data_IF_574045641830
#
_entry.id   IF_574045641830
#
_cell.length_a   1.000
_cell.length_b   1.000
_cell.length_c   1.000
_cell.angle_alpha   90.00
_cell.angle_beta   90.00
_cell.angle_gamma   90.00
#
_symmetry.space_group_name_H-M   'P 1'
#
loop_
_entity.id
_entity.type
_entity.pdbx_description
1 polymer ?
#
# COMPACT_ATOMS: atom_id res chain seq x y z
N UNK A 1 24.34 -4.08 -24.69
CA UNK A 1 25.34 -4.60 -26.00
C UNK A 1 26.50 -5.28 -25.56
N UNK A 2 27.15 -5.81 -24.71
CA UNK A 2 28.59 -7.33 -24.63
C UNK A 2 27.39 -9.07 -24.78
N UNK A 3 25.75 -8.63 -24.43
CA UNK A 3 25.24 -9.89 -24.88
C UNK A 3 25.25 -10.03 -26.44
N UNK A 4 25.08 -9.27 -27.18
CA UNK A 4 24.17 -9.40 -28.34
C UNK A 4 25.71 -10.18 -29.61
N UNK A 5 27.21 -9.76 -29.14
CA UNK A 5 28.15 -9.85 -29.60
C UNK A 5 28.19 -10.98 -29.26
N UNK A 6 28.24 -11.74 -28.12
CA UNK A 6 28.42 -13.48 -27.78
C UNK A 6 27.39 -14.84 -28.68
N UNK A 7 26.22 -13.80 -28.80
CA UNK A 7 25.19 -14.94 -29.42
C UNK A 7 25.16 -15.05 -31.05
N UNK A 8 26.06 -13.93 -31.70
CA UNK A 8 26.55 -14.23 -33.05
C UNK A 8 25.26 -13.89 -34.20
N UNK A 9 24.21 -13.14 -33.45
CA UNK A 9 22.80 -12.81 -34.09
C UNK A 9 22.85 -10.97 -34.48
N UNK A 10 22.35 -11.08 -35.73
CA UNK A 10 22.00 -9.71 -35.35
C UNK A 10 21.02 -8.92 -34.64
N UNK A 11 20.83 -7.70 -34.56
CA UNK A 11 20.17 -6.72 -34.24
C UNK A 11 18.73 -6.85 -34.92
N UNK A 12 18.69 -6.90 -36.15
CA UNK A 12 17.64 -7.25 -36.65
C UNK A 12 16.55 -7.92 -36.44
N UNK A 13 17.52 -9.72 -36.42
CA UNK A 13 16.87 -10.87 -35.79
C UNK A 13 16.47 -10.51 -34.49
N UNK A 14 17.08 -9.99 -33.33
CA UNK A 14 16.86 -9.95 -32.20
C UNK A 14 15.52 -9.02 -31.77
N UNK A 15 15.27 -7.78 -32.68
CA UNK A 15 14.12 -6.60 -32.45
C UNK A 15 13.32 -7.68 -33.39
N UNK A 16 13.16 -8.01 -34.83
CA UNK A 16 12.14 -9.14 -34.88
C UNK A 16 11.64 -10.05 -33.91
N UNK A 17 12.61 -10.81 -33.27
CA UNK A 17 12.10 -11.94 -32.25
C UNK A 17 11.33 -11.39 -31.52
N UNK A 18 11.46 -9.96 -30.59
CA UNK A 18 10.41 -9.62 -29.47
C UNK A 18 9.26 -9.11 -30.47
N UNK A 19 9.27 -8.48 -31.32
CA UNK A 19 8.09 -8.25 -32.19
C UNK A 19 7.26 -9.32 -32.21
N UNK A 20 7.68 -10.61 -32.82
CA UNK A 20 6.89 -12.03 -33.20
C UNK A 20 6.35 -12.32 -31.70
N UNK A 21 6.98 -11.90 -30.21
CA UNK A 21 6.22 -12.16 -29.41
C UNK A 21 5.46 -11.35 -28.67
N UNK A 22 4.57 -10.14 -29.53
CA UNK A 22 4.13 -9.01 -29.30
C UNK A 22 4.73 -7.70 -28.76
N UNK A 23 5.72 -7.95 -28.36
CA UNK A 23 6.29 -6.50 -28.22
C UNK A 23 6.86 -5.63 -28.95
N UNK A 24 6.59 -4.51 -28.62
CA UNK A 24 6.81 -3.07 -29.34
C UNK A 24 8.30 -2.84 -30.06
N UNK A 25 9.32 -3.82 -29.15
CA UNK A 25 10.66 -3.69 -29.95
C UNK A 25 11.13 -4.27 -28.31
N UNK A 26 12.89 -5.00 -28.98
CA UNK A 26 13.69 -5.35 -27.60
C UNK A 26 13.75 -4.86 -26.78
N UNK A 27 13.80 -3.54 -25.92
CA UNK A 27 14.09 -2.91 -24.57
C UNK A 27 12.58 -3.40 -23.92
N UNK A 28 11.53 -3.38 -24.55
CA UNK A 28 10.37 -3.93 -24.08
C UNK A 28 10.34 -5.12 -23.91
N UNK A 29 10.66 -5.99 -24.77
CA UNK A 29 11.11 -7.34 -24.23
C UNK A 29 12.09 -7.29 -23.66
N UNK A 30 13.02 -7.55 -23.14
CA UNK A 30 14.12 -7.34 -22.35
C UNK A 30 13.42 -6.71 -21.06
N UNK A 31 13.15 -5.82 -20.53
CA UNK A 31 11.82 -5.05 -19.69
C UNK A 31 11.48 -6.19 -19.00
N UNK A 32 10.43 -6.85 -20.07
CA UNK A 32 9.56 -8.14 -19.47
C UNK A 32 10.46 -9.27 -19.00
N UNK A 33 11.85 -9.59 -19.81
CA UNK A 33 12.18 -10.45 -19.32
C UNK A 33 13.02 -10.45 -18.15
N UNK A 34 13.55 -9.53 -17.83
CA UNK A 34 13.68 -9.09 -16.51
C UNK A 34 13.33 -8.62 -15.40
N UNK A 35 11.73 -8.56 -15.98
CA UNK A 35 10.73 -8.63 -14.54
C UNK A 35 11.07 -10.13 -14.08
N UNK A 36 10.32 -11.61 -15.06
CA UNK A 36 10.19 -12.73 -15.73
C UNK A 36 11.45 -13.52 -14.54
N UNK A 37 12.76 -13.08 -14.88
CA UNK A 37 13.99 -13.66 -13.97
C UNK A 37 13.89 -12.98 -12.71
N UNK A 38 13.70 -11.68 -12.40
CA UNK A 38 13.47 -11.10 -11.09
C UNK A 38 12.78 -12.12 -10.22
N UNK A 39 11.61 -12.44 -10.75
CA UNK A 39 10.00 -13.14 -9.98
C UNK A 39 10.22 -14.51 -9.72
N UNK A 40 11.21 -15.40 -10.80
CA UNK A 40 12.04 -16.47 -10.39
C UNK A 40 12.96 -16.50 -9.18
N UNK A 41 13.97 -15.24 -9.06
CA UNK A 41 14.99 -15.20 -7.81
C UNK A 41 14.62 -15.76 -6.46
N UNK A 42 15.02 -17.01 -5.87
CA UNK A 42 15.22 -16.92 -4.74
C UNK A 42 16.07 -16.38 -3.55
N UNK A 43 15.64 -15.93 -2.43
CA UNK A 43 16.32 -14.93 -1.57
C UNK A 43 17.49 -15.07 -1.42
N UNK A 44 18.74 -15.96 -1.48
CA UNK A 44 19.83 -15.79 -1.69
C UNK A 44 20.57 -15.58 -3.11
N UNK A 45 19.60 -16.07 -4.38
CA UNK A 45 20.02 -15.23 -5.69
C UNK A 45 20.27 -13.94 -5.53
N UNK A 46 18.66 -13.80 -5.14
CA UNK A 46 18.48 -11.76 -4.77
C UNK A 46 19.57 -11.36 -4.07
N UNK A 47 20.32 -12.03 -3.18
CA UNK A 47 21.32 -11.14 -2.22
C UNK A 47 22.16 -11.35 -2.72
N UNK A 48 23.03 -11.97 -3.37
CA UNK A 48 23.85 -12.54 -4.62
C UNK A 48 24.02 -10.91 -5.71
N UNK A 49 22.75 -10.69 -6.06
CA UNK A 49 22.92 -9.46 -7.13
C UNK A 49 23.11 -8.78 -6.43
N UNK A 50 22.88 -8.48 -5.36
CA UNK A 50 22.86 -6.88 -4.54
C UNK A 50 23.84 -6.62 -3.74
N UNK A 51 24.50 -7.63 -3.08
CA UNK A 51 26.14 -7.70 -2.50
C UNK A 51 27.14 -7.16 -3.64
N UNK A 52 27.31 -7.38 -4.79
CA UNK A 52 28.37 -7.01 -5.62
C UNK A 52 27.61 -5.88 -6.31
N UNK A 53 27.03 -4.60 -5.33
CA UNK A 53 26.97 -3.57 -6.80
C UNK A 53 26.75 -2.27 -5.34
N UNK A 54 26.63 -2.61 -4.22
CA UNK A 54 26.65 -1.46 -3.41
C UNK A 54 28.03 -1.69 -2.32
N UNK A 55 28.16 -0.51 -2.24
CA UNK A 55 29.19 -0.20 -0.77
C UNK A 55 28.56 -0.13 0.21
N UNK A 56 29.31 -0.47 1.87
CA UNK A 56 28.34 -0.38 3.17
C UNK A 56 28.27 1.45 3.17
N UNK A 57 28.99 2.17 3.09
CA UNK A 57 28.88 3.34 2.95
C UNK A 57 28.16 4.26 2.23
N UNK A 58 27.07 3.42 1.24
CA UNK A 58 26.36 4.31 -0.22
C UNK A 58 25.24 3.47 0.00
N UNK A 59 24.84 2.51 1.10
CA UNK A 59 23.33 2.03 1.32
C UNK A 59 21.69 2.81 1.30
N UNK A 60 22.03 3.63 2.38
CA UNK A 60 21.33 4.80 2.27
C UNK A 60 20.95 5.67 1.15
N UNK A 61 21.78 6.05 0.66
CA UNK A 61 21.93 7.02 -0.39
C UNK A 61 20.79 6.21 -1.14
N UNK A 62 21.57 4.82 -1.81
CA UNK A 62 21.25 3.99 -2.46
C UNK A 62 19.64 3.44 -2.82
N UNK A 63 19.49 3.24 -1.43
CA UNK A 63 17.88 2.35 -0.91
C UNK A 63 17.28 3.62 -0.89
N UNK A 64 17.08 4.96 -0.46
CA UNK A 64 16.26 6.17 -1.08
C UNK A 64 16.60 6.86 -1.91
N UNK A 65 16.99 7.14 -2.58
CA UNK A 65 17.33 6.78 -4.51
C UNK A 65 16.44 6.57 -5.16
N UNK A 66 16.49 4.78 -5.16
CA UNK A 66 15.61 3.97 -5.53
C UNK A 66 14.27 3.54 -5.74
N UNK A 67 14.04 4.17 -4.14
CA UNK A 67 12.37 4.02 -3.62
C UNK A 67 11.74 5.61 -4.24
N UNK A 68 12.52 6.65 -4.56
CA UNK A 68 11.81 7.71 -4.87
C UNK A 68 11.78 7.18 -6.55
N UNK A 69 12.93 6.78 -6.95
CA UNK A 69 12.70 5.91 -8.35
C UNK A 69 11.15 5.33 -9.02
N UNK A 70 11.19 4.26 -7.71
CA UNK A 70 9.63 3.52 -8.02
C UNK A 70 8.66 4.21 -8.01
N UNK A 71 8.39 5.38 -7.20
CA UNK A 71 7.26 6.80 -6.92
C UNK A 71 7.51 6.95 -8.02
N UNK A 72 8.43 7.47 -8.88
CA UNK A 72 8.49 7.93 -9.85
C UNK A 72 7.68 7.14 -11.33
N UNK A 73 8.50 5.93 -10.94
CA UNK A 73 7.90 5.09 -11.90
C UNK A 73 6.47 4.78 -11.93
N UNK A 74 5.89 4.57 -10.75
CA UNK A 74 4.59 4.36 -10.32
C UNK A 74 3.73 5.67 -10.90
N UNK A 75 4.12 7.08 -10.31
CA UNK A 75 2.58 7.74 -10.85
C UNK A 75 2.75 8.16 -12.26
N UNK A 76 4.16 7.67 -13.24
CA UNK A 76 4.27 8.10 -14.44
C UNK A 76 3.11 6.69 -15.08
N UNK A 77 2.98 5.52 -14.44
CA UNK A 77 2.53 4.71 -15.21
C UNK A 77 1.02 4.11 -14.67
N UNK A 78 1.05 4.83 -13.63
CA UNK A 78 -0.22 4.72 -12.82
C UNK A 78 -2.21 4.98 -13.79
N UNK A 79 -3.05 4.00 -13.84
CA UNK A 79 -4.69 4.11 -14.73
C UNK A 79 -5.31 4.73 -13.41
N UNK A 80 -5.36 6.32 -13.86
CA UNK A 80 -5.95 7.06 -13.11
C UNK A 80 -7.59 6.80 -13.50
N UNK A 81 -7.93 6.21 -14.14
CA UNK A 81 -9.51 5.57 -14.33
C UNK A 81 -9.44 4.39 -13.31
N UNK A 82 -8.24 2.96 -13.53
CA UNK A 82 -8.53 2.27 -12.68
C UNK A 82 -8.73 2.59 -10.87
N UNK A 83 -7.94 4.01 -10.84
CA UNK A 83 -7.63 4.76 -9.29
C UNK A 83 -9.12 5.24 -8.84
N UNK A 84 -9.55 6.10 -10.07
CA UNK A 84 -11.40 6.44 -9.68
C UNK A 84 -12.30 5.18 -9.46
N UNK A 85 -12.05 4.08 -9.87
CA UNK A 85 -12.86 3.10 -10.31
C UNK A 85 -13.48 1.97 -8.72
N UNK A 86 -11.45 2.52 -8.54
CA UNK A 86 -11.55 1.75 -6.62
C UNK A 86 -11.74 2.78 -6.01
N UNK A 87 -11.71 3.51 -6.05
CA UNK A 87 -12.10 4.73 -4.59
C UNK A 87 -13.82 4.82 -5.00
N UNK A 88 -14.68 5.30 -6.28
CA UNK A 88 -16.30 4.67 -6.07
C UNK A 88 -16.63 3.10 -5.82
N UNK A 89 -15.67 2.30 -5.95
CA UNK A 89 -16.57 0.60 -5.61
C UNK A 89 -16.37 0.67 -4.03
N UNK A 90 -15.07 1.41 -3.51
CA UNK A 90 -14.84 1.45 -2.04
C UNK A 90 -15.94 2.20 -1.24
N UNK A 91 -16.45 2.93 -1.67
CA UNK A 91 -17.14 3.86 -0.97
C UNK A 91 -18.93 3.40 -1.47
N UNK A 92 -19.08 2.69 -2.25
CA UNK A 92 -20.44 2.00 -2.01
C UNK A 92 -20.54 0.98 -1.71
N UNK A 93 -18.93 0.18 -1.61
CA UNK A 93 -19.17 -1.78 -0.57
C UNK A 93 -20.01 -1.79 0.50
N UNK A 94 -20.76 -2.59 0.42
CA UNK A 94 -21.06 -3.02 2.24
C UNK A 94 -20.64 -3.35 2.70
N UNK A 95 -18.98 -3.97 2.63
CA UNK A 95 -17.81 -4.41 3.17
C UNK A 95 -16.56 -4.34 2.84
N UNK A 96 -15.86 -3.88 3.17
CA UNK A 96 -14.53 -4.12 2.33
C UNK A 96 -13.72 -5.03 3.49
N UNK A 97 -13.10 -6.45 2.84
CA UNK A 97 -12.26 -6.85 3.12
C UNK A 97 -10.90 -6.54 2.53
N UNK A 98 -9.76 -6.52 3.51
CA UNK A 98 -8.19 -6.02 3.24
C UNK A 98 -7.56 -7.26 3.17
N UNK A 99 -6.72 -8.13 2.86
CA UNK A 99 -5.91 -9.07 2.32
C UNK A 99 -4.01 -8.60 1.81
N UNK A 100 -3.29 -9.13 2.90
CA UNK A 100 -1.95 -8.75 2.23
C UNK A 100 -1.45 -9.46 3.28
N UNK A 101 -0.63 -10.53 2.42
CA UNK A 101 0.31 -11.66 3.60
C UNK A 101 1.60 -11.48 4.04
N UNK A 102 2.27 -11.85 4.67
CA UNK A 102 3.63 -11.75 5.12
C UNK A 102 4.26 -10.68 4.95
N UNK A 103 5.07 -9.95 3.89
CA UNK A 103 5.67 -9.03 4.02
C UNK A 103 4.57 -7.77 3.87
N UNK A 104 3.22 -8.39 2.92
CA UNK A 104 2.60 -6.95 2.35
C UNK A 104 1.21 -7.11 3.57
N UNK A 105 1.37 -7.90 5.08
CA UNK A 105 0.42 -7.79 6.04
C UNK A 105 0.43 -6.57 7.04
N UNK A 106 1.75 -5.28 7.22
CA UNK A 106 1.45 -4.32 6.94
C UNK A 106 1.12 -3.21 6.46
N UNK A 107 1.18 -3.62 5.21
CA UNK A 107 -0.03 -2.53 4.12
C UNK A 107 -1.27 -2.64 4.45
N UNK A 108 -1.51 -4.01 4.37
CA UNK A 108 -2.83 -4.28 4.33
C UNK A 108 -3.54 -4.00 6.23
N UNK A 109 -2.79 -3.76 7.29
CA UNK A 109 -3.29 -3.35 8.53
C UNK A 109 -2.98 -1.79 9.03
N UNK A 110 -2.07 -1.30 7.68
CA UNK A 110 -2.14 0.48 8.09
C UNK A 110 -3.37 0.85 6.74
N UNK A 111 -4.02 -0.01 6.02
CA UNK A 111 -4.81 0.47 4.76
C UNK A 111 -6.08 0.17 5.39
N UNK A 112 -6.39 -0.92 6.55
CA UNK A 112 -7.18 -1.53 7.08
C UNK A 112 -7.58 -0.41 8.47
N UNK A 113 -6.61 -0.07 8.69
CA UNK A 113 -6.90 1.01 10.37
C UNK A 113 -7.42 2.11 9.61
N UNK A 114 -6.75 2.81 8.64
CA UNK A 114 -7.24 4.14 7.94
C UNK A 114 -8.87 4.12 7.14
N UNK A 115 -9.01 3.51 6.69
CA UNK A 115 -10.39 2.66 6.02
C UNK A 115 -11.31 2.68 7.30
N UNK A 116 -11.10 2.33 8.36
CA UNK A 116 -11.92 1.98 9.39
C UNK A 116 -12.14 3.44 10.32
N UNK A 117 -11.66 4.29 10.39
CA UNK A 117 -12.02 5.77 10.40
C UNK A 117 -13.34 6.58 9.19
N UNK A 118 -12.85 5.69 8.38
CA UNK A 118 -13.98 6.12 7.13
C UNK A 118 -14.78 5.91 6.91
N UNK A 119 -14.94 4.34 6.63
CA UNK A 119 -15.80 3.18 6.22
C UNK A 119 -16.59 2.36 7.15
N UNK A 120 -17.57 2.10 7.55
CA UNK A 120 -18.02 1.32 8.65
C UNK A 120 -18.01 -0.53 9.03
N UNK A 121 -17.49 -0.78 7.64
CA UNK A 121 -17.31 -2.35 7.79
C UNK A 121 -16.59 -2.82 7.14
N UNK A 122 -15.25 -2.18 7.74
CA UNK A 122 -13.70 -2.81 6.91
C UNK A 122 -13.16 -4.05 7.87
N UNK A 123 -13.28 -5.08 6.88
CA UNK A 123 -12.20 -6.19 7.48
C UNK A 123 -11.12 -6.59 7.62
N UNK A 124 -10.08 -6.35 8.30
CA UNK A 124 -8.33 -6.82 7.52
C UNK A 124 -8.42 -8.35 7.97
N UNK A 125 -8.23 -8.94 7.37
CA UNK A 125 -7.69 -10.33 7.46
C UNK A 125 -6.12 -10.34 7.97
N UNK A 126 -6.25 -10.44 9.25
CA UNK A 126 -5.06 -10.62 9.72
C UNK A 126 -4.32 -11.69 10.49
N UNK A 127 -4.20 -13.03 9.68
CA UNK A 127 -3.24 -13.90 9.62
C UNK A 127 -2.78 -14.94 8.60
N UNK A 128 -2.03 -15.65 8.65
CA UNK A 128 -1.08 -16.48 7.88
C UNK A 128 -1.67 -17.78 7.86
N UNK A 129 -2.80 -18.32 8.39
CA UNK A 129 -3.33 -19.55 8.31
C UNK A 129 -4.22 -19.52 7.20
N UNK A 130 -3.99 -20.88 6.54
CA UNK A 130 -5.16 -20.60 5.54
C UNK A 130 -6.61 -21.12 5.18
N UNK A 131 -6.69 -21.72 6.42
CA UNK A 131 -8.11 -21.82 7.16
C UNK A 131 -8.81 -20.65 7.34
N UNK A 132 -8.21 -19.59 8.81
CA UNK A 132 -8.47 -18.71 9.24
C UNK A 132 -8.95 -17.39 7.99
N UNK A 133 -7.86 -17.55 7.19
CA UNK A 133 -8.33 -16.70 6.05
C UNK A 133 -10.16 -16.98 5.29
N UNK A 134 -9.93 -18.08 4.67
CA UNK A 134 -11.54 -18.58 4.62
C UNK A 134 -12.19 -18.15 5.99
N UNK A 135 -12.47 -18.28 7.10
CA UNK A 135 -13.20 -18.21 8.09
C UNK A 135 -13.70 -16.41 8.11
N UNK A 136 -12.37 -15.89 7.71
CA UNK A 136 -13.03 -14.46 8.08
C UNK A 136 -13.05 -14.06 6.73
N UNK A 137 -13.33 -14.66 5.53
CA UNK A 137 -13.49 -14.11 4.33
C UNK A 137 -15.24 -14.94 4.06
N UNK A 138 -15.65 -15.83 4.99
CA UNK A 138 -16.75 -16.76 4.41
C UNK A 138 -17.87 -15.94 4.05
N UNK A 139 -18.39 -14.54 4.82
CA UNK A 139 -19.53 -14.17 4.22
C UNK A 139 -19.58 -13.19 3.01
N UNK A 140 -18.48 -13.02 2.42
CA UNK A 140 -18.17 -12.69 1.13
C UNK A 140 -19.36 -12.71 0.27
N UNK A 141 -19.89 -11.68 -1.09
CA UNK A 141 -20.44 -11.48 -1.54
C UNK A 141 -20.67 -10.56 -2.51
N UNK A 142 -22.05 -10.43 -3.33
CA UNK A 142 -21.94 -9.52 -3.93
C UNK A 142 -22.53 -7.93 -3.12
N UNK A 143 -21.66 -7.18 -3.64
CA UNK A 143 -22.10 -5.74 -2.81
C UNK A 143 -21.10 -5.58 -1.74
N UNK A 144 -20.00 -6.40 -1.85
CA UNK A 144 -18.81 -6.76 -0.97
C UNK A 144 -17.49 -6.47 -1.94
N UNK A 145 -16.55 -6.00 -1.14
CA UNK A 145 -14.65 -5.61 -2.20
C UNK A 145 -13.94 -6.19 -1.26
N UNK A 146 -13.33 -6.72 -1.81
CA UNK A 146 -11.80 -7.33 -1.44
C UNK A 146 -10.86 -6.38 -2.12
N UNK A 147 -9.85 -6.58 -1.58
CA UNK A 147 -8.48 -5.78 -1.57
C UNK A 147 -7.44 -6.32 -0.83
N UNK A 148 -6.56 -7.37 -2.12
CA UNK A 148 -5.63 -8.26 -2.65
C UNK A 148 -4.22 -7.41 -2.42
N UNK A 149 -3.25 -7.40 -1.59
CA UNK A 149 -2.02 -6.47 -1.58
C UNK A 149 -1.30 -8.24 -1.75
N UNK A 150 0.08 -8.06 -3.05
CA UNK A 150 0.29 -8.88 -2.98
C UNK A 150 1.54 -8.32 -3.91
N UNK A 151 3.22 -8.61 -4.35
CA UNK A 151 3.64 -8.26 -4.62
C UNK A 151 5.06 -9.72 -5.23
N UNK A 152 5.94 -9.95 -6.20
CA UNK A 152 6.69 -10.86 -6.33
C UNK A 152 6.94 -11.80 -5.86
N UNK A 153 6.92 -13.01 -6.19
CA UNK A 153 6.68 -14.10 -5.06
C UNK A 153 5.20 -14.30 -4.37
N UNK A 154 4.59 -13.70 -4.82
CA UNK A 154 2.94 -13.83 -4.89
C UNK A 154 2.71 -14.86 -3.90
N UNK A 155 1.64 -14.38 -2.88
CA UNK A 155 1.19 -15.31 -2.05
C UNK A 155 0.28 -16.56 -2.40
N UNK A 156 0.12 -17.50 -2.62
CA UNK A 156 -0.46 -18.21 -3.13
C UNK A 156 -2.27 -18.11 -2.03
N UNK A 157 -2.02 -17.85 -1.16
CA UNK A 157 -3.38 -17.71 -0.16
C UNK A 157 -3.90 -16.50 -0.16
N UNK A 158 -2.98 -15.14 -0.88
CA UNK A 158 -3.79 -14.47 -1.09
C UNK A 158 -4.26 -14.41 -2.70
N UNK A 159 -3.63 -15.07 -3.74
CA UNK A 159 -4.25 -15.35 -4.96
C UNK A 159 -5.80 -16.21 -4.92
N UNK A 160 -6.03 -17.35 -3.69
CA UNK A 160 -7.19 -18.32 -3.14
C UNK A 160 -8.37 -17.21 -2.83
N UNK A 161 -7.89 -16.70 -1.83
CA UNK A 161 -8.40 -15.50 -1.01
C UNK A 161 -9.51 -15.02 -2.36
N UNK A 162 -8.39 -14.30 -3.65
CA UNK A 162 -8.79 -13.32 -4.56
C UNK A 162 -9.89 -14.18 -5.50
N UNK A 163 -9.97 -15.33 -5.43
CA UNK A 163 -10.50 -16.33 -6.92
C UNK A 163 -11.97 -16.84 -5.69
N UNK A 164 -11.88 -17.20 -4.07
CA UNK A 164 -12.90 -17.31 -3.55
C UNK A 164 -13.85 -15.67 -3.60
N UNK A 165 -13.31 -14.94 -3.62
CA UNK A 165 -14.25 -14.02 -3.49
C UNK A 165 -14.83 -13.14 -4.80
N UNK A 166 -13.90 -13.30 -6.05
CA UNK A 166 -14.34 -13.29 -7.53
C UNK A 166 -15.75 -14.31 -7.94
N UNK A 167 -15.42 -15.61 -6.96
CA UNK A 167 -16.24 -16.67 -7.42
C UNK A 167 -17.87 -16.29 -6.49
N UNK A 168 -17.81 -15.55 -5.88
CA UNK A 168 -19.06 -15.02 -4.61
C UNK A 168 -19.34 -13.80 -5.17
N UNK A 169 -19.24 -13.61 -6.29
CA UNK A 169 -19.57 -11.86 -7.26
C UNK A 169 -19.12 -11.12 -6.52
N UNK A 170 -18.27 -10.80 -5.86
CA UNK A 170 -17.50 -9.88 -4.70
C UNK A 170 -16.40 -8.94 -6.33
N UNK A 171 -16.14 -7.49 -5.96
CA UNK A 171 -15.82 -6.64 -6.72
C UNK A 171 -14.17 -6.84 -6.05
N UNK A 172 -13.10 -7.38 -6.68
CA UNK A 172 -11.87 -7.49 -6.34
C UNK A 172 -11.06 -6.36 -6.82
N UNK A 173 -10.13 -5.84 -6.07
CA UNK A 173 -9.04 -4.72 -6.12
C UNK A 173 -8.07 -5.57 -5.98
N UNK A 174 -7.04 -5.35 -6.74
CA UNK A 174 -5.87 -5.82 -6.76
C UNK A 174 -4.54 -4.18 -6.52
N UNK A 175 -3.66 -4.77 -5.33
CA UNK A 175 -2.10 -3.83 -5.38
C UNK A 175 -1.11 -4.48 -5.30
N UNK A 176 -0.60 -4.54 -6.65
CA UNK A 176 0.74 -5.60 -7.39
C UNK A 176 1.36 -4.66 -7.97
N UNK A 177 2.67 -5.00 -8.40
CA UNK A 177 3.77 -4.74 -9.50
C UNK A 177 3.24 -4.61 -11.16
N UNK A 178 2.85 -5.66 -11.23
CA UNK A 178 2.93 -5.70 -13.02
C UNK A 178 1.08 -6.26 -13.52
N UNK A 179 0.66 -5.68 -14.88
CA UNK A 179 -0.72 -5.62 -15.10
C UNK A 179 -0.26 -7.63 -15.33
N UNK A 180 0.90 -8.62 -15.42
CA UNK A 180 1.67 -9.61 -15.55
C UNK A 180 1.26 -10.46 -14.71
N UNK A 181 1.01 -9.65 -13.17
CA UNK A 181 0.55 -10.20 -12.00
C UNK A 181 -0.70 -11.39 -12.00
N UNK A 182 -0.23 -12.23 -11.69
CA UNK A 182 -1.47 -13.92 -11.42
C UNK A 182 -2.70 -13.41 -10.27
N UNK A 183 -2.54 -12.48 -9.99
CA UNK A 183 -3.52 -11.72 -8.92
C UNK A 183 -4.65 -11.00 -10.49
N UNK A 184 -3.92 -10.56 -10.68
CA UNK A 184 -4.98 -10.07 -12.05
C UNK A 184 -6.13 -10.35 -12.67
N UNK A 185 -5.84 -12.15 -12.76
CA UNK A 185 -6.98 -13.03 -12.95
C UNK A 185 -8.70 -12.88 -12.60
N UNK A 186 -8.70 -12.73 -11.64
CA UNK A 186 -9.56 -12.44 -10.48
C UNK A 186 -10.27 -11.18 -10.27
N UNK A 187 -9.44 -9.70 -10.70
CA UNK A 187 -9.16 -8.65 -10.39
C UNK A 187 -10.36 -8.39 -11.34
N UNK A 188 -11.43 -6.97 -10.75
CA UNK A 188 -12.08 -6.12 -11.58
C UNK A 188 -11.27 -5.02 -11.59
N UNK A 189 -10.53 -4.77 -10.83
CA UNK A 189 -9.63 -3.56 -10.85
C UNK A 189 -7.82 -3.79 -10.46
N UNK A 190 -7.20 -3.22 -11.09
CA UNK A 190 -5.77 -3.34 -10.60
C UNK A 190 -5.15 -1.93 -10.16
N UNK A 191 -4.60 -1.87 -9.08
CA UNK A 191 -3.75 -0.75 -8.90
C UNK A 191 -2.21 -1.60 -8.87
N UNK A 192 -1.47 -0.46 -9.99
CA UNK A 192 -0.21 -0.89 -10.35
C UNK A 192 0.98 -0.05 -9.30
N UNK A 193 1.47 -0.58 -8.82
CA UNK A 193 2.60 0.15 -8.26
C UNK A 193 4.00 -0.70 -8.15
N UNK A 194 5.15 0.12 -8.11
CA UNK A 194 6.81 -0.44 -8.38
C UNK A 194 6.93 -1.07 -7.13
N UNK A 195 7.68 -2.46 -6.90
CA UNK A 195 7.63 -3.06 -5.58
C UNK A 195 9.08 -3.76 -5.86
N UNK A 196 10.59 -3.09 -6.75
CA UNK A 196 11.34 -3.72 -7.30
C UNK A 196 12.49 -4.12 -6.10
N UNK A 197 13.19 -5.10 -5.82
CA UNK A 197 13.88 -4.82 -5.07
C UNK A 197 15.56 -4.22 -5.29
N UNK A 198 15.81 -3.82 -4.21
CA UNK A 198 16.75 -3.49 -3.42
C UNK A 198 18.02 -4.32 -2.84
N UNK A 199 17.35 -5.46 -2.25
CA UNK A 199 17.94 -6.30 -1.64
C UNK A 199 17.02 -7.71 -1.23
N UNK A 200 17.53 -8.38 -0.08
CA UNK A 200 16.46 -9.10 0.68
C UNK A 200 15.08 -8.38 0.10
N UNK A 201 15.06 -7.04 0.83
CA UNK A 201 13.86 -6.71 1.44
C UNK A 201 13.02 -6.00 0.04
N UNK A 202 11.91 -5.86 -0.15
CA UNK A 202 11.07 -5.35 -1.36
C UNK A 202 10.85 -4.11 -0.86
N UNK A 203 10.53 -2.88 -1.73
CA UNK A 203 10.67 -1.89 -1.52
C UNK A 203 8.72 -2.08 -1.40
N UNK A 204 8.37 -1.15 -0.56
CA UNK A 204 6.89 -1.14 0.12
C UNK A 204 6.26 0.47 -0.14
N UNK A 205 7.48 1.59 -0.54
CA UNK A 205 6.92 2.60 -0.42
C UNK A 205 6.42 3.43 -1.28
N UNK A 206 6.21 2.33 -2.74
CA UNK A 206 5.36 3.50 -3.62
C UNK A 206 3.95 2.32 -3.45
N UNK A 207 3.87 1.02 -3.39
CA UNK A 207 2.69 0.62 -3.09
C UNK A 207 1.77 1.47 -1.76
N UNK A 208 2.99 2.07 -0.38
CA UNK A 208 2.12 2.46 0.83
C UNK A 208 1.87 4.02 0.26
N UNK A 209 2.17 4.76 -1.03
CA UNK A 209 1.98 5.66 -1.77
C UNK A 209 1.09 5.81 -2.44
N UNK A 210 0.57 5.00 -2.82
CA UNK A 210 -0.79 4.29 -3.25
C UNK A 210 -1.90 4.35 -2.46
N UNK A 211 -1.20 3.33 -1.77
CA UNK A 211 -2.84 3.51 -0.63
C UNK A 211 -3.09 4.53 0.22
N UNK A 212 -2.02 5.52 0.59
CA UNK A 212 -1.95 6.99 1.29
C UNK A 212 -3.00 7.76 -0.09
N UNK A 213 -2.79 7.48 -1.03
CA UNK A 213 -3.58 8.73 -2.21
C UNK A 213 -5.18 7.93 -2.38
N UNK A 214 -4.91 6.44 -2.08
CA UNK A 214 -6.58 5.68 -1.72
C UNK A 214 -7.42 6.48 -0.89
N UNK A 215 -6.76 6.41 0.43
CA UNK A 215 -7.42 6.80 1.70
C UNK A 215 -7.56 8.56 1.55
N UNK A 216 -6.80 9.31 1.23
CA UNK A 216 -7.02 10.76 1.19
C UNK A 216 -7.96 11.03 0.24
N UNK A 217 -8.20 10.42 -0.97
CA UNK A 217 -9.22 10.53 -1.88
C UNK A 217 -10.20 9.83 -1.10
N UNK A 218 -10.52 8.87 -0.38
CA UNK A 218 -11.71 8.46 0.29
C UNK A 218 -12.45 9.68 1.37
N UNK A 219 -11.43 10.40 2.15
CA UNK A 219 -11.55 11.09 3.13
C UNK A 219 -12.38 12.54 2.30
N UNK A 220 -11.41 13.02 1.12
CA UNK A 220 -12.15 14.15 0.58
C UNK A 220 -13.51 14.40 0.25
N UNK A 221 -13.93 12.74 -0.16
CA UNK A 221 -15.42 12.28 -0.60
C UNK A 221 -16.38 11.87 0.35
N UNK A 222 -16.05 11.82 1.20
CA UNK A 222 -16.62 11.74 2.93
C UNK A 222 -15.93 12.74 3.53
N UNK A 223 -15.53 14.11 3.58
CA UNK A 223 -15.28 14.77 4.70
C UNK A 223 -16.27 15.52 5.47
N UNK A 224 -17.38 15.57 5.51
CA UNK A 224 -17.99 15.68 6.75
C UNK A 224 -18.12 14.40 7.33
N UNK A 225 -18.37 13.32 7.28
CA UNK A 225 -18.57 11.94 8.17
C UNK A 225 -17.02 12.01 8.90
N UNK A 226 -15.61 11.94 8.08
CA UNK A 226 -14.40 12.02 8.45
C UNK A 226 -14.42 12.86 9.56
N UNK A 227 -14.98 13.93 9.38
CA UNK A 227 -14.61 15.22 10.24
C UNK A 227 -15.42 14.82 11.50
N UNK A 228 -16.58 14.62 11.55
CA UNK A 228 -17.58 14.21 12.60
C UNK A 228 -16.95 12.87 13.64
N UNK A 229 -16.60 12.10 12.45
CA UNK A 229 -15.80 11.06 13.21
C UNK A 229 -14.37 11.46 13.99
N UNK A 230 -13.40 12.23 13.59
CA UNK A 230 -12.35 12.56 14.20
C UNK A 230 -12.66 13.52 15.52
N UNK A 231 -13.70 14.43 15.35
CA UNK A 231 -14.02 15.39 16.55
C UNK A 231 -14.33 14.29 17.74
N UNK A 232 -15.34 13.50 17.35
CA UNK A 232 -15.82 12.34 18.30
C UNK A 232 -14.48 11.92 19.23
N UNK A 233 -13.63 11.47 18.40
CA UNK A 233 -12.40 10.62 18.76
C UNK A 233 -11.64 11.56 19.60
N UNK A 234 -11.60 13.00 19.37
CA UNK A 234 -10.68 13.69 19.61
C UNK A 234 -10.88 13.95 20.92
N UNK A 235 -12.20 14.21 21.62
CA UNK A 235 -13.08 14.29 22.36
C UNK A 235 -12.67 12.60 23.55
N UNK A 236 -12.94 11.41 23.09
CA UNK A 236 -12.32 10.44 23.86
C UNK A 236 -10.81 10.63 23.70
N UNK A 237 -9.96 10.82 23.20
CA UNK A 237 -8.63 10.95 23.25
C UNK A 237 -8.33 11.89 24.50
N UNK A 238 -9.17 13.05 24.73
CA UNK A 238 -8.70 13.64 25.43
C UNK A 238 -9.29 13.35 27.04
N UNK A 239 -10.55 12.68 27.11
CA UNK A 239 -11.02 12.06 28.51
C UNK A 239 -10.58 11.11 28.41
N UNK A 240 -9.61 10.23 27.97
CA UNK A 240 -8.62 9.06 28.17
C UNK A 240 -7.50 9.65 28.30
N UNK A 241 -7.10 10.81 28.03
CA UNK A 241 -5.39 10.91 28.32
C UNK A 241 -4.56 10.28 27.19
N UNK A 242 -5.13 9.76 26.13
CA UNK A 242 -4.65 9.22 24.77
C UNK A 242 -2.91 9.31 24.09
N UNK A 243 -3.29 10.54 24.42
CA UNK A 243 -1.99 11.32 24.42
C UNK A 243 -1.35 12.00 25.31
N UNK A 244 -0.43 12.41 25.54
CA UNK A 244 0.75 13.18 26.63
C UNK A 244 0.83 14.57 25.63
N UNK A 245 0.09 15.93 26.79
CA UNK A 245 0.92 16.92 26.32
C UNK A 245 -0.68 17.79 26.22
N UNK A 246 -2.02 17.36 25.94
CA UNK A 246 -3.17 18.20 25.97
C UNK A 246 -3.39 18.55 27.21
N UNK A 247 -3.23 19.85 28.17
CA UNK A 247 -3.09 20.59 29.32
C UNK A 247 -4.63 20.79 28.32
N UNK A 248 -5.69 20.47 29.68
CA UNK A 248 -7.13 20.96 29.58
C UNK A 248 -6.97 22.59 29.15
N UNK A 249 -7.31 22.91 28.60
CA UNK A 249 -7.37 24.53 28.48
C UNK A 249 -9.14 24.60 28.84
N UNK A 250 -9.31 24.41 30.03
CA UNK A 250 -10.48 24.51 30.75
C UNK A 250 -10.46 26.41 31.85
N UNK A 251 -11.10 27.10 30.59
CA UNK A 251 -11.51 28.44 31.05
C UNK A 251 -12.57 28.37 31.95
N UNK A 252 -11.70 28.82 32.96
CA UNK A 252 -11.62 29.04 34.19
C UNK A 252 -12.56 29.99 34.68
N UNK A 253 -13.18 31.27 33.65
CA UNK A 253 -13.85 32.26 34.19
C UNK A 253 -14.78 32.15 35.16
N UNK A 254 -14.01 32.56 36.25
CA UNK A 254 -14.80 33.50 37.44
C UNK A 254 -14.38 34.43 38.13
N UNK A 255 -14.90 36.29 37.45
CA UNK A 255 -14.72 37.04 38.33
C UNK A 255 -15.15 37.39 39.56
N UNK A 256 -14.11 37.46 40.60
CA UNK A 256 -14.19 37.64 41.70
C UNK A 256 -13.34 38.83 42.57
N UNK A 257 -14.02 39.77 42.51
CA UNK A 257 -13.65 41.07 43.19
C UNK A 257 -13.57 40.55 44.94
N UNK A 258 -12.14 41.12 45.46
CA UNK A 258 -12.14 41.96 46.54
C UNK A 258 -10.45 42.29 46.98
N UNK A 259 -10.63 43.64 47.36
CA UNK A 259 -9.91 44.64 48.21
C UNK A 259 -8.77 43.86 49.43
N UNK A 260 -8.13 44.39 49.68
CA UNK A 260 -7.81 45.15 50.78
C UNK A 260 -6.50 43.97 51.78
N UNK A 261 -5.41 44.23 51.86
CA UNK A 261 -4.85 44.40 53.07
C UNK A 261 -3.66 44.90 53.00
N UNK A 262 -3.11 46.33 53.21
CA UNK A 262 -2.04 47.46 53.44
C UNK A 262 -1.17 46.66 54.68
N UNK A 263 0.66 46.73 54.42
CA UNK A 263 1.13 47.21 55.65
C UNK A 263 1.56 46.05 56.12
N UNK A 264 3.25 46.11 56.11
CA UNK A 264 4.09 46.38 57.45
C UNK A 264 5.53 45.90 57.24
N UNK A 265 6.62 47.06 56.80
CA UNK A 265 7.86 46.84 57.37
C UNK A 265 8.26 46.27 57.71
N UNK A 266 9.44 46.35 57.66
CA UNK A 266 10.80 46.65 58.08
C UNK A 266 11.67 45.58 58.41
N UNK A 267 13.64 46.25 58.35
CA UNK A 267 14.38 46.02 59.05
C UNK A 267 14.68 44.39 59.15
N UNK A 268 15.79 44.85 58.68
CA UNK A 268 17.20 44.67 58.71
C UNK A 268 18.12 43.74 57.60
#
# INVERSE_FOLDING_TARGET
>A
YTTLFRSGVSESTVVRFATQLGYRGYPEFQKALEELVRNKLNSIQRMEVTYGRITQSEILETVLQSDIEKIKMTLSAIDHKAFNWAIDTLLEAKRIYVVGIRSCAPLASFMGFYLNLVCDNVITVNTNSSSEIFEQIIRIGEGDVIIGISFPRYSMRTLKALEFASNRKAKVITLTDSIHSPMNQYSSCNLIARSDMASIVDSLVAPLSVINALIVAICMKKQKEVVSTLETLEKIWGEYQVYSGEESSQEGGSAGTNESYRQNKGEE
#
